data_IF_229494071800
#
_entry.id   IF_229494071800
#
_cell.length_a   1.000
_cell.length_b   1.000
_cell.length_c   1.000
_cell.angle_alpha   90.00
_cell.angle_beta   90.00
_cell.angle_gamma   90.00
#
_symmetry.space_group_name_H-M   'P 1'
#
loop_
_entity.id
_entity.type
_entity.pdbx_description
1 polymer ?
#
# COMPACT_ATOMS: atom_id res chain seq x y z
N UNK A 1 -19.83 5.70 13.13
CA UNK A 1 -18.81 4.97 13.77
C UNK A 1 -17.69 5.56 12.11
N UNK A 2 -16.38 6.44 12.67
CA UNK A 2 -15.78 6.99 11.38
C UNK A 2 -15.33 5.59 11.21
N UNK A 3 -15.33 5.79 9.86
CA UNK A 3 -14.46 4.29 8.93
C UNK A 3 -13.23 4.87 8.91
N UNK A 4 -12.10 3.63 9.54
CA UNK A 4 -11.00 3.35 9.01
C UNK A 4 -10.44 4.10 7.79
N UNK A 5 -9.42 4.30 7.92
CA UNK A 5 -8.79 4.14 6.39
C UNK A 5 -7.69 3.66 6.51
N UNK A 6 -7.37 2.82 5.91
CA UNK A 6 -6.41 1.02 5.62
C UNK A 6 -5.42 1.42 4.88
N UNK A 7 -4.70 1.09 4.40
CA UNK A 7 -3.57 1.63 3.23
C UNK A 7 -2.85 0.11 3.20
N UNK A 8 -2.75 -0.33 2.35
CA UNK A 8 -1.57 -1.41 1.67
C UNK A 8 -1.07 -0.92 0.57
N UNK A 9 0.59 -0.67 0.82
CA UNK A 9 1.18 -0.15 -0.13
C UNK A 9 2.12 -1.30 -1.00
N UNK A 10 2.17 -1.29 -2.01
CA UNK A 10 2.12 -2.29 -3.17
C UNK A 10 1.46 -3.13 -3.13
N UNK A 11 0.50 -3.55 -2.55
CA UNK A 11 -0.69 -4.15 -2.23
C UNK A 11 -1.46 -4.94 -3.57
N UNK A 12 -1.63 -6.04 -3.47
CA UNK A 12 -2.53 -6.67 -5.08
C UNK A 12 -4.15 -7.14 -4.48
N UNK A 13 -4.42 -6.88 -3.71
CA UNK A 13 -5.70 -7.32 -2.86
C UNK A 13 -5.89 -8.43 -1.95
N UNK A 14 -4.50 -8.40 -1.02
CA UNK A 14 -3.84 -9.52 -0.35
C UNK A 14 -4.82 -9.41 1.39
N UNK A 15 -4.48 -8.14 1.76
CA UNK A 15 -6.09 -7.41 2.82
C UNK A 15 -7.21 -6.78 2.06
N UNK A 16 -8.23 -7.75 3.09
CA UNK A 16 -9.66 -7.10 2.91
C UNK A 16 -9.87 -5.52 3.29
N UNK A 17 -10.58 -4.72 2.68
CA UNK A 17 -11.00 -3.75 3.13
C UNK A 17 -10.05 -2.61 3.41
N UNK A 18 -9.14 -2.66 2.45
CA UNK A 18 -8.05 -1.40 2.39
C UNK A 18 -8.05 -0.92 0.68
N UNK A 19 -7.40 0.32 0.98
CA UNK A 19 -6.92 0.76 -0.60
C UNK A 19 -5.44 0.19 -0.71
N UNK A 20 -5.63 -0.39 -1.86
CA UNK A 20 -4.28 -0.50 -2.27
C UNK A 20 -3.58 0.02 -3.69
N UNK A 21 -2.11 0.26 -2.70
CA UNK A 21 -1.33 1.55 -3.85
C UNK A 21 -0.95 0.83 -4.83
N UNK A 22 -0.54 1.12 -5.27
CA UNK A 22 0.00 0.06 -7.02
C UNK A 22 1.45 1.81 -7.58
N UNK A 23 2.38 1.15 -9.03
CA UNK A 23 2.75 1.81 -9.12
C UNK A 23 2.03 1.87 -10.78
N UNK A 24 2.14 2.54 -11.77
CA UNK A 24 1.62 2.60 -13.33
C UNK A 24 1.59 1.52 -13.97
N UNK A 25 2.61 0.83 -13.57
CA UNK A 25 3.34 -0.96 -14.17
C UNK A 25 1.89 -2.01 -14.19
N UNK A 26 0.91 -1.77 -13.28
CA UNK A 26 0.15 -2.54 -13.42
C UNK A 26 -0.48 -2.37 -13.91
N UNK A 27 -0.94 -1.03 -14.81
CA UNK A 27 -1.85 -1.07 -15.61
C UNK A 27 -1.52 -1.84 -17.38
N UNK A 28 0.00 -2.26 -17.13
CA UNK A 28 0.22 -2.70 -18.01
C UNK A 28 -0.43 -3.71 -18.66
N UNK A 29 -0.91 -4.52 -19.88
CA UNK A 29 -1.85 -5.55 -19.80
C UNK A 29 -0.95 -6.82 -20.11
N UNK A 30 0.43 -7.15 -19.95
CA UNK A 30 0.68 -8.39 -19.44
C UNK A 30 1.02 -8.29 -17.78
N UNK A 31 0.86 -7.30 -17.25
CA UNK A 31 0.57 -7.52 -15.56
C UNK A 31 -0.57 -8.21 -15.27
N UNK A 32 0.04 -9.34 -14.11
CA UNK A 32 -0.76 -10.34 -13.60
C UNK A 32 0.13 -9.65 -11.16
N UNK A 33 -1.02 -10.16 -10.83
CA UNK A 33 -0.66 -10.18 -9.61
C UNK A 33 -0.06 -11.70 -9.31
N UNK A 34 0.90 -11.05 -8.14
CA UNK A 34 1.98 -12.49 -7.81
C UNK A 34 1.13 -13.51 -6.78
N UNK A 35 0.16 -13.02 -6.50
CA UNK A 35 -0.30 -14.37 -5.67
C UNK A 35 -1.22 -15.35 -6.47
N UNK A 36 -2.04 -15.23 -7.42
CA UNK A 36 -3.21 -15.89 -8.24
C UNK A 36 -3.07 -15.84 -9.80
N UNK A 37 -2.52 -14.97 -9.93
CA UNK A 37 -2.50 -14.84 -11.51
C UNK A 37 -3.28 -13.69 -12.52
N UNK A 38 -4.83 -13.51 -11.40
CA UNK A 38 -5.16 -12.17 -12.24
C UNK A 38 -4.74 -10.81 -12.39
N UNK A 39 -5.58 -10.37 -13.32
CA UNK A 39 -5.41 -8.54 -14.04
C UNK A 39 -5.48 -8.01 -13.00
N UNK A 40 -5.08 -6.74 -13.49
CA UNK A 40 -5.65 -5.13 -12.26
C UNK A 40 -7.08 -5.31 -12.63
N UNK A 41 -7.60 -5.60 -13.63
CA UNK A 41 -9.01 -5.80 -14.11
C UNK A 41 -9.83 -6.42 -13.27
N UNK A 42 -9.33 -7.94 -13.33
CA UNK A 42 -10.11 -8.83 -12.23
C UNK A 42 -10.34 -8.53 -10.68
N UNK A 43 -8.91 -7.75 -10.38
CA UNK A 43 -9.12 -7.72 -8.73
C UNK A 43 -9.91 -6.18 -8.72
N UNK A 44 -10.09 -4.73 -9.42
CA UNK A 44 -11.50 -4.03 -9.29
C UNK A 44 -12.25 -4.42 -9.35
N UNK A 45 -12.43 -5.81 -10.24
CA UNK A 45 -13.59 -6.18 -10.86
C UNK A 45 -14.31 -7.03 -9.65
N UNK A 46 -13.30 -7.55 -8.45
CA UNK A 46 -13.36 -8.12 -7.04
C UNK A 46 -13.91 -7.15 -6.15
N UNK A 47 -14.04 -5.95 -6.53
CA UNK A 47 -14.27 -4.87 -5.73
C UNK A 47 -13.46 -4.25 -4.54
N UNK A 48 -11.89 -4.94 -4.93
CA UNK A 48 -10.13 -4.35 -5.07
C UNK A 48 -10.17 -2.72 -5.11
N UNK A 49 -10.03 -2.25 -3.67
CA UNK A 49 -9.70 -0.54 -4.05
C UNK A 49 -7.88 -0.14 -4.53
N UNK A 50 -8.04 0.37 -5.42
CA UNK A 50 -6.70 0.79 -5.85
C UNK A 50 -6.23 2.49 -5.97
N UNK A 51 -5.47 2.53 -5.52
CA UNK A 51 -4.42 3.95 -5.94
C UNK A 51 -3.20 3.76 -7.14
N UNK A 52 -3.16 4.29 -8.09
CA UNK A 52 -1.75 4.42 -8.46
C UNK A 52 -1.29 6.02 -8.80
N UNK A 53 -0.15 5.58 -7.62
CA UNK A 53 0.85 6.51 -7.38
C UNK A 53 2.43 6.60 -7.71
N UNK A 54 3.28 7.24 -7.11
CA UNK A 54 4.58 6.66 -6.65
C UNK A 54 4.59 6.91 -5.19
N UNK A 55 5.45 5.47 -4.97
CA UNK A 55 6.32 5.36 -3.95
C UNK A 55 6.85 6.25 -3.17
N UNK A 56 7.00 7.51 -3.05
CA UNK A 56 8.09 8.88 -2.96
C UNK A 56 6.59 9.94 -2.56
N UNK A 57 5.36 9.91 -3.13
CA UNK A 57 4.58 10.70 -2.71
C UNK A 57 3.49 9.87 -2.86
N UNK A 58 3.00 10.05 -1.63
CA UNK A 58 1.57 9.33 -1.31
C UNK A 58 0.77 10.25 -1.13
N UNK A 59 -0.52 9.82 -1.71
CA UNK A 59 -1.29 11.12 -2.40
C UNK A 59 -2.34 11.46 -0.52
N UNK A 60 -1.71 11.15 0.05
CA UNK A 60 -2.50 11.20 1.40
C UNK A 60 -2.36 12.42 2.33
N UNK A 61 -2.95 13.10 3.00
CA UNK A 61 -2.43 14.43 3.71
C UNK A 61 -1.36 13.67 4.69
N UNK A 62 -1.32 14.59 5.35
CA UNK A 62 -0.44 14.37 6.75
C UNK A 62 -1.00 13.75 7.76
N UNK A 63 -0.87 12.83 8.82
CA UNK A 63 -1.89 12.27 9.76
C UNK A 63 -3.66 11.97 9.22
N UNK A 64 -3.43 11.40 8.42
CA UNK A 64 -4.78 10.98 7.87
C UNK A 64 -5.23 9.63 7.91
N UNK A 65 -3.81 8.44 7.87
CA UNK A 65 -4.21 7.16 7.62
C UNK A 65 -4.28 6.39 9.20
N UNK A 66 -4.95 5.42 9.22
CA UNK A 66 -4.98 4.95 10.49
C UNK A 66 -4.10 3.47 10.32
N UNK A 67 -3.94 3.00 9.47
CA UNK A 67 -2.98 1.52 9.44
C UNK A 67 -2.41 1.33 8.20
N UNK A 68 -1.13 1.55 7.68
CA UNK A 68 -0.24 1.29 6.72
C UNK A 68 0.00 -0.10 6.55
N UNK A 69 -0.24 -1.35 5.96
CA UNK A 69 0.07 -2.57 5.86
C UNK A 69 1.52 -2.27 4.53
N UNK A 70 2.79 -3.06 4.76
CA UNK A 70 4.28 -3.26 3.81
C UNK A 70 4.32 -4.88 3.77
N UNK A 71 3.81 -5.42 2.55
CA UNK A 71 4.04 -6.70 2.44
C UNK A 71 4.65 -7.33 0.93
N UNK A 72 6.07 -7.26 1.29
CA UNK A 72 7.30 -7.63 0.40
C UNK A 72 7.63 -6.23 -0.31
N UNK A 73 7.19 -5.29 -0.18
CA UNK A 73 7.08 -4.28 -1.02
C UNK A 73 9.30 -3.60 -0.58
N UNK A 74 9.76 -3.33 -1.22
CA UNK A 74 11.13 -2.52 -0.53
C UNK A 74 10.55 -1.21 -0.20
N UNK A 75 11.39 -0.69 1.17
CA UNK A 75 11.60 -0.03 1.99
C UNK A 75 12.68 0.88 1.97
N UNK A 76 12.59 2.31 1.71
CA UNK A 76 13.68 3.13 2.00
C UNK A 76 15.09 2.45 0.99
N UNK A 77 14.91 2.07 -0.44
CA UNK A 77 15.89 1.17 -1.12
C UNK A 77 15.01 1.02 -2.59
N UNK A 78 16.18 1.28 -3.39
CA UNK A 78 15.54 1.04 -5.13
C UNK A 78 15.54 -0.30 -5.37
N UNK A 79 14.37 -0.93 -6.45
CA UNK A 79 13.84 -1.84 -7.38
C UNK A 79 14.77 -1.85 -8.38
N UNK A 80 14.15 -2.60 -9.43
CA UNK A 80 14.43 -2.97 -10.77
C UNK A 80 12.87 -1.69 -11.01
N UNK A 81 11.72 -1.94 -10.43
CA UNK A 81 10.47 -0.95 -10.63
C UNK A 81 10.61 0.82 -10.50
N UNK A 82 12.14 0.77 -9.74
CA UNK A 82 12.41 2.23 -9.47
C UNK A 82 11.92 2.34 -7.27
N UNK A 83 11.79 3.33 -6.86
CA UNK A 83 11.78 3.88 -5.65
C UNK A 83 11.10 2.63 -4.56
N UNK A 84 12.04 2.16 -3.86
CA UNK A 84 11.17 1.62 -2.84
C UNK A 84 10.39 2.82 -1.76
N UNK A 85 9.17 2.17 -1.20
CA UNK A 85 8.14 3.09 -0.56
C UNK A 85 9.23 4.00 0.83
N UNK A 86 8.89 4.89 0.62
CA UNK A 86 10.06 5.99 1.92
C UNK A 86 9.23 5.56 3.68
N UNK A 87 10.17 5.09 4.31
CA UNK A 87 9.42 5.14 5.50
C UNK A 87 9.22 6.26 6.17
N UNK A 88 9.74 7.74 5.48
CA UNK A 88 9.46 8.56 5.68
C UNK A 88 7.90 9.36 5.68
N UNK A 89 7.08 8.76 4.18
CA UNK A 89 6.13 8.91 3.35
C UNK A 89 5.24 8.15 4.79
N UNK A 90 5.64 6.65 5.36
CA UNK A 90 4.54 5.96 5.98
C UNK A 90 4.27 6.69 7.18
N UNK A 91 5.20 7.28 7.89
CA UNK A 91 5.58 7.73 9.10
C UNK A 91 4.97 8.91 9.06
N UNK A 92 4.75 10.28 7.99
CA UNK A 92 4.04 11.20 7.51
C UNK A 92 2.33 11.17 7.37
N UNK A 93 1.63 10.45 6.82
CA UNK A 93 0.18 9.68 6.76
C UNK A 93 -0.06 9.37 7.83
N UNK A 94 0.65 8.35 8.54
CA UNK A 94 0.01 7.98 9.47
C UNK A 94 -0.31 8.96 10.69
N UNK A 95 -1.88 8.49 11.46
CA UNK A 95 -1.98 9.36 12.35
C UNK A 95 -1.34 8.86 13.39
N UNK A 96 -1.49 10.04 14.70
CA UNK A 96 -0.80 9.23 15.99
C UNK A 96 -1.72 8.39 16.95
N UNK A 97 -1.09 7.40 17.20
CA UNK A 97 -1.30 5.89 17.42
C UNK A 97 -1.73 5.24 16.16
N UNK A 98 -1.56 5.46 14.96
CA UNK A 98 -1.57 5.06 13.68
C UNK A 98 -0.38 3.54 13.57
N UNK A 99 -0.68 2.97 13.02
CA UNK A 99 0.02 1.86 12.81
C UNK A 99 0.63 1.25 11.52
N UNK A 100 2.21 1.37 11.20
CA UNK A 100 2.41 0.45 10.17
C UNK A 100 3.38 -0.94 10.48
N UNK A 101 2.08 -1.67 10.06
CA UNK A 101 2.58 -3.41 9.78
C UNK A 101 3.46 -3.74 8.86
N UNK A 102 4.18 -4.88 8.71
CA UNK A 102 5.34 -5.28 7.92
C UNK A 102 5.29 -6.82 8.14
N UNK A 103 5.36 -7.56 7.26
CA UNK A 103 6.16 -9.18 7.31
C UNK A 103 5.30 -10.15 8.05
N UNK A 104 3.47 -10.36 7.53
CA UNK A 104 2.64 -10.81 7.59
C UNK A 104 1.99 -10.57 9.20
N UNK A 105 2.01 -9.10 9.48
CA UNK A 105 1.19 -8.74 10.52
C UNK A 105 2.18 -7.81 11.97
N UNK A 106 3.10 -8.36 11.90
CA UNK A 106 4.48 -7.31 12.96
C UNK A 106 3.94 -6.36 12.88
N UNK A 107 3.25 -5.34 13.89
CA UNK A 107 3.93 -4.38 14.25
C UNK A 107 5.34 -3.63 13.94
N UNK A 108 5.42 -3.05 13.06
CA UNK A 108 6.67 -2.21 12.98
C UNK A 108 7.29 -0.68 13.54
N UNK A 109 6.17 -0.39 13.63
CA UNK A 109 6.30 1.12 14.29
C UNK A 109 4.32 1.82 14.78
N UNK A 110 4.79 2.35 15.33
CA UNK A 110 3.47 3.27 16.11
C UNK A 110 3.66 4.27 15.95
N UNK A 111 2.66 5.12 15.32
CA UNK A 111 3.03 6.59 15.25
C UNK A 111 2.78 7.25 17.26
N UNK A 112 3.61 8.05 17.73
CA UNK A 112 3.75 8.86 19.34
C UNK A 112 2.50 9.69 18.80
#
# INVERSE_FOLDING_TARGET
MVAQLLLNLGGEGEIPGVINQQGQWVLAPGWRCSRDGRTFQDLVNDGHVFIICMNTQLPFPDASVDVVYTNGVPIDRNSLLGPGVQSSEIKRILKSGGLWIADYGAVTWTKP
#
